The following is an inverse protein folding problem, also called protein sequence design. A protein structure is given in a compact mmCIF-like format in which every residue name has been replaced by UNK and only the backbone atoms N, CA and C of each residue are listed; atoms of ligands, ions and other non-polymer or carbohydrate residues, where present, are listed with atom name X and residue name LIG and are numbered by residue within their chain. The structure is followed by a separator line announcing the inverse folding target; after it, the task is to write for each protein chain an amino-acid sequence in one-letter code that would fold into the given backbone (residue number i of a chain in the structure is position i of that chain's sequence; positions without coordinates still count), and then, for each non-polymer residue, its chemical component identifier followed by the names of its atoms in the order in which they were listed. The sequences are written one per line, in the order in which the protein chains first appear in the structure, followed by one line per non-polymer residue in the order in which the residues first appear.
data_IF_512327012014
#
_entry.id   IF_512327012014
#
_cell.length_a   1.000
_cell.length_b   1.000
_cell.length_c   1.000
_cell.angle_alpha   90.00
_cell.angle_beta   90.00
_cell.angle_gamma   90.00
#
_symmetry.space_group_name_H-M   'P 1'
#
loop_
_entity.id
_entity.type
_entity.pdbx_description
1 polymer ?
#
# COMPACT_ATOMS: atom_id res chain seq x y z
N UNK A 1 16.63 -19.20 56.03
CA UNK A 1 17.67 -18.23 56.92
C UNK A 1 18.91 -18.76 56.85
N UNK A 2 20.07 -17.27 57.36
CA UNK A 2 20.02 -16.20 57.33
C UNK A 2 21.54 -15.99 56.35
N UNK A 3 21.57 -14.84 56.04
CA UNK A 3 22.76 -13.34 56.04
C UNK A 3 23.81 -14.00 54.74
N UNK A 4 23.96 -12.73 53.90
CA UNK A 4 23.94 -11.50 53.30
C UNK A 4 25.15 -10.52 55.02
N UNK A 5 26.08 -10.25 53.82
CA UNK A 5 26.57 -8.82 53.79
C UNK A 5 27.88 -9.19 52.97
N UNK A 6 28.87 -7.96 52.20
CA UNK A 6 28.18 -6.73 52.04
C UNK A 6 28.81 -5.97 50.78
N UNK A 7 28.35 -5.78 49.65
CA UNK A 7 28.38 -4.16 49.53
C UNK A 7 29.73 -3.59 49.56
N UNK A 8 30.10 -2.90 48.44
CA UNK A 8 30.33 -1.68 47.94
C UNK A 8 31.86 -1.27 47.86
N UNK A 9 32.67 -0.61 46.82
CA UNK A 9 33.49 0.57 46.23
C UNK A 9 34.11 0.36 45.19
N UNK A 10 34.53 1.20 44.15
CA UNK A 10 33.51 2.56 44.03
C UNK A 10 34.14 3.03 42.43
N UNK A 11 33.69 3.98 42.79
CA UNK A 11 34.11 4.80 40.80
C UNK A 11 34.93 5.98 40.93
N UNK A 12 35.69 5.38 39.57
CA UNK A 12 36.28 6.87 39.29
C UNK A 12 37.51 6.37 37.81
N UNK A 13 37.98 7.21 37.19
CA UNK A 13 37.57 8.41 36.46
C UNK A 13 38.37 8.95 35.59
N UNK A 14 38.30 9.14 34.06
CA UNK A 14 38.84 10.15 33.08
C UNK A 14 40.01 9.77 32.26
N UNK A 15 40.11 9.65 31.24
CA UNK A 15 40.49 10.61 30.20
C UNK A 15 42.18 10.52 29.55
N UNK A 16 42.86 9.67 28.69
CA UNK A 16 43.51 10.33 27.40
C UNK A 16 44.02 9.36 26.32
N UNK A 17 42.88 9.86 25.11
CA UNK A 17 43.29 10.79 24.09
C UNK A 17 44.61 10.09 23.15
N UNK A 18 43.88 9.81 22.01
CA UNK A 18 44.21 9.92 20.44
C UNK A 18 45.69 8.99 19.90
N UNK A 19 45.07 8.35 18.46
CA UNK A 19 45.69 8.53 17.15
C UNK A 19 46.92 7.73 16.82
N UNK A 20 46.97 7.03 15.96
CA UNK A 20 48.06 6.20 15.36
C UNK A 20 47.29 5.50 14.14
N UNK A 21 46.26 6.19 13.06
CA UNK A 21 46.67 6.30 11.63
C UNK A 21 46.87 5.13 11.05
N UNK A 22 45.67 4.99 9.86
CA UNK A 22 45.79 4.03 8.52
C UNK A 22 45.38 2.41 8.44
N UNK A 23 44.48 2.74 8.70
CA UNK A 23 43.40 1.13 7.88
C UNK A 23 42.32 2.13 6.81
N UNK A 24 43.09 1.85 5.60
CA UNK A 24 41.72 2.22 4.23
C UNK A 24 40.43 2.09 4.28
N UNK A 25 39.60 2.84 4.97
CA UNK A 25 37.98 2.62 4.36
C UNK A 25 38.33 2.32 2.78
N UNK A 26 38.01 1.59 1.83
CA UNK A 26 37.81 1.21 0.41
C UNK A 26 36.19 1.33 0.88
N UNK A 27 35.95 2.88 0.11
CA UNK A 27 34.76 3.14 -0.08
C UNK A 27 33.95 2.03 -1.23
N UNK A 28 33.22 1.37 -0.92
CA UNK A 28 32.49 0.75 -1.83
C UNK A 28 31.33 1.57 -2.51
N UNK A 29 31.56 1.79 -3.66
CA UNK A 29 30.40 2.89 -4.37
C UNK A 29 29.43 1.93 -4.45
N UNK A 30 29.05 1.79 -4.15
CA UNK A 30 27.29 0.89 -4.65
C UNK A 30 26.21 2.26 -5.60
N UNK A 31 26.66 2.05 -6.69
CA UNK A 31 26.01 2.94 -7.99
C UNK A 31 24.53 2.68 -7.44
N UNK A 32 23.95 3.26 -6.87
CA UNK A 32 22.56 2.97 -6.82
C UNK A 32 22.31 3.71 -8.54
N UNK A 33 20.92 2.41 -8.91
CA UNK A 33 20.72 2.44 -10.46
C UNK A 33 19.96 3.91 -9.66
N UNK A 34 19.59 5.50 -10.72
CA UNK A 34 18.65 6.37 -10.22
C UNK A 34 17.21 5.39 -10.77
N UNK A 35 16.55 5.48 -10.29
CA UNK A 35 15.28 5.05 -10.94
C UNK A 35 14.58 6.46 -11.22
N UNK A 36 14.08 6.52 -12.10
CA UNK A 36 13.49 8.00 -12.22
C UNK A 36 12.22 8.39 -11.61
N UNK A 37 12.48 9.91 -11.25
CA UNK A 37 11.91 10.32 -10.15
C UNK A 37 10.51 10.59 -11.13
N UNK A 38 9.60 9.92 -11.37
CA UNK A 38 8.36 10.15 -11.86
C UNK A 38 6.90 9.48 -11.69
N UNK A 39 7.12 7.73 -11.68
CA UNK A 39 5.97 7.25 -11.69
C UNK A 39 5.03 7.00 -10.11
N UNK A 40 6.13 6.39 -9.28
CA UNK A 40 5.65 6.65 -7.65
C UNK A 40 4.76 8.02 -7.41
N UNK A 41 5.54 8.97 -7.55
CA UNK A 41 4.84 9.94 -6.79
C UNK A 41 3.15 10.32 -7.70
N UNK A 42 3.35 10.38 -8.98
CA UNK A 42 1.90 10.32 -9.73
C UNK A 42 0.75 9.87 -8.99
N UNK A 43 1.21 8.62 -9.11
CA UNK A 43 -0.18 7.62 -8.51
C UNK A 43 -0.48 7.83 -7.17
N UNK A 44 0.64 7.89 -5.98
CA UNK A 44 0.03 8.27 -5.00
C UNK A 44 -1.08 9.61 -4.71
N UNK A 45 -0.28 10.68 -6.28
CA UNK A 45 -1.64 11.37 -5.77
C UNK A 45 -2.71 11.21 -6.22
N UNK A 46 -2.84 10.24 -7.56
CA UNK A 46 -4.21 9.89 -8.28
C UNK A 46 -4.78 9.11 -7.59
N UNK A 47 -4.48 8.13 -6.46
CA UNK A 47 -5.48 8.04 -5.74
C UNK A 47 -5.84 8.19 -4.60
N UNK A 48 -5.06 9.17 -4.08
CA UNK A 48 -5.23 10.28 -3.28
C UNK A 48 -6.38 11.49 -3.30
N UNK A 49 -6.35 11.57 -5.02
CA UNK A 49 -7.33 12.84 -5.26
C UNK A 49 -8.51 12.04 -5.63
N UNK A 50 -8.53 10.66 -6.21
CA UNK A 50 -9.77 9.75 -6.32
C UNK A 50 -10.29 9.24 -4.52
N UNK A 51 -9.59 9.24 -3.84
CA UNK A 51 -10.25 8.85 -2.45
C UNK A 51 -10.97 9.92 -1.57
N UNK A 52 -10.53 10.99 -2.45
CA UNK A 52 -11.53 11.99 -1.59
C UNK A 52 -12.30 13.06 -2.43
N UNK A 53 -12.52 12.86 -3.41
CA UNK A 53 -13.14 13.12 -4.70
C UNK A 53 -14.57 13.59 -4.26
N UNK A 54 -15.02 15.08 -4.19
CA UNK A 54 -16.02 15.39 -3.92
C UNK A 54 -17.47 14.70 -4.99
N UNK A 55 -17.24 14.41 -6.43
CA UNK A 55 -18.12 13.82 -6.85
C UNK A 55 -18.14 12.07 -6.60
N UNK A 56 -17.53 11.82 -5.78
CA UNK A 56 -17.62 10.16 -5.22
C UNK A 56 -18.84 9.59 -4.99
N UNK A 57 -19.31 8.58 -4.75
CA UNK A 57 -20.59 8.20 -4.12
C UNK A 57 -20.16 8.28 -2.68
N UNK A 58 -21.64 8.41 -2.38
CA UNK A 58 -21.59 8.46 -0.71
C UNK A 58 -21.64 6.77 -0.08
N UNK A 59 -21.82 6.15 -0.52
CA UNK A 59 -21.55 4.71 -0.41
C UNK A 59 -19.96 4.54 -0.21
N UNK A 60 -19.22 4.66 -0.89
CA UNK A 60 -17.64 4.99 -1.23
C UNK A 60 -17.45 6.03 -0.07
N UNK A 61 -17.99 7.24 -0.03
CA UNK A 61 -16.93 8.32 0.81
C UNK A 61 -17.60 7.98 2.42
N UNK A 62 -18.95 7.33 2.76
CA UNK A 62 -19.07 7.17 3.73
C UNK A 62 -19.22 5.46 4.60
N UNK A 63 -17.55 4.97 4.01
CA UNK A 63 -17.60 3.28 3.72
C UNK A 63 -16.31 3.58 5.15
N UNK A 64 -16.85 2.27 6.17
CA UNK A 64 -15.67 1.89 7.06
C UNK A 64 -14.38 1.99 6.59
N UNK A 65 -12.99 2.18 7.39
CA UNK A 65 -11.80 1.97 7.19
C UNK A 65 -11.29 0.70 7.09
N UNK A 66 -10.89 -0.25 6.01
CA UNK A 66 -10.76 -1.37 6.19
C UNK A 66 -9.28 -1.67 6.10
N UNK A 67 -7.95 -2.62 6.62
CA UNK A 67 -7.02 -2.99 6.16
C UNK A 67 -6.40 -3.61 5.15
N UNK A 68 -5.22 -2.50 4.63
CA UNK A 68 -4.95 -2.30 2.98
C UNK A 68 -4.25 -3.60 2.79
N UNK A 69 -4.73 -4.04 1.73
CA UNK A 69 -4.05 -5.20 1.25
C UNK A 69 -3.03 -4.46 0.00
N UNK A 70 -2.58 -3.16 0.18
CA UNK A 70 -1.93 -2.35 -0.85
C UNK A 70 -2.28 -1.42 -1.72
N UNK A 71 -1.81 -1.23 -2.32
CA UNK A 71 -1.76 0.13 -3.68
C UNK A 71 -0.94 -0.96 -4.97
N UNK A 72 -1.67 -1.12 -5.77
CA UNK A 72 -0.83 -1.13 -7.22
C UNK A 72 -0.60 -0.66 -7.92
N UNK A 73 -0.02 -0.24 -8.92
CA UNK A 73 -0.26 0.40 -10.41
C UNK A 73 0.12 -0.93 -11.49
N UNK A 74 -0.86 -0.74 -12.72
CA UNK A 74 -0.79 -2.15 -13.34
C UNK A 74 -0.18 -0.85 -15.03
N UNK A 75 0.85 -1.79 -15.72
CA UNK A 75 0.22 -1.42 -16.80
C UNK A 75 -0.47 -2.05 -17.24
N UNK A 76 -0.81 -1.44 -19.21
CA UNK A 76 -1.54 -1.77 -19.57
C UNK A 76 -1.03 -3.75 -19.87
N UNK A 77 -2.35 -4.99 -19.47
CA UNK A 77 -1.96 -6.09 -19.38
C UNK A 77 -1.34 -6.69 -18.16
N UNK A 78 -1.33 -6.11 -17.15
CA UNK A 78 -0.50 -6.24 -15.82
C UNK A 78 -0.97 -6.81 -15.12
N UNK A 79 -1.02 -8.32 -14.61
CA UNK A 79 -1.83 -8.81 -13.98
C UNK A 79 -1.68 -8.34 -12.42
N UNK A 80 -2.93 -8.00 -11.57
CA UNK A 80 -3.51 -8.03 -10.09
C UNK A 80 -2.10 -9.17 -9.46
N UNK A 81 -1.36 -8.52 -8.87
CA UNK A 81 -0.20 -9.77 -8.32
C UNK A 81 -1.26 -10.75 -6.99
N UNK A 82 -0.86 -11.72 -7.12
CA UNK A 82 -2.21 -12.83 -6.25
C UNK A 82 -2.06 -12.91 -5.12
N UNK A 83 -0.89 -12.26 -4.64
CA UNK A 83 -0.33 -11.99 -3.13
C UNK A 83 -1.33 -10.91 -2.31
N UNK A 84 -1.84 -10.42 -3.16
CA UNK A 84 -2.70 -9.26 -2.86
C UNK A 84 -4.37 -9.25 -2.89
N UNK A 85 -4.82 -9.90 -3.81
CA UNK A 85 -5.77 -10.71 -4.20
C UNK A 85 -6.08 -11.96 -2.54
N UNK A 86 -5.30 -12.81 -2.74
CA UNK A 86 -5.32 -13.90 -1.60
C UNK A 86 -5.30 -12.82 -0.51
N UNK A 87 -4.52 -11.84 -0.10
CA UNK A 87 -4.99 -10.70 0.93
C UNK A 87 -6.06 -10.14 0.96
N UNK A 88 -6.62 -9.79 -0.19
CA UNK A 88 -8.25 -9.86 -0.01
C UNK A 88 -9.41 -10.73 0.20
N UNK A 89 -9.06 -11.90 -0.37
CA UNK A 89 -9.29 -12.93 0.13
C UNK A 89 -9.55 -13.29 1.73
N UNK A 90 -8.99 -13.30 2.15
CA UNK A 90 -8.18 -13.32 3.75
C UNK A 90 -9.45 -12.65 4.60
N UNK A 91 -10.08 -11.48 4.36
CA UNK A 91 -10.60 -10.45 5.11
C UNK A 91 -11.48 -10.83 6.17
N UNK A 92 -11.97 -11.99 6.09
CA UNK A 92 -12.59 -12.46 7.72
C UNK A 92 -13.48 -11.12 7.92
N UNK A 93 -13.91 -10.61 9.10
CA UNK A 93 -15.09 -10.21 10.08
C UNK A 93 -14.03 -8.86 10.34
N UNK A 94 -12.74 -8.38 9.78
CA UNK A 94 -11.99 -7.22 9.68
C UNK A 94 -12.34 -6.54 8.83
N UNK A 95 -12.74 -7.12 7.74
CA UNK A 95 -12.49 -6.35 6.46
C UNK A 95 -11.09 -6.15 5.82
N UNK A 96 -11.04 -6.09 4.60
CA UNK A 96 -9.54 -5.53 3.52
C UNK A 96 -9.99 -4.57 2.25
N UNK A 97 -9.13 -3.80 2.32
CA UNK A 97 -9.24 -3.28 0.82
C UNK A 97 -8.25 -3.12 0.09
N UNK A 98 -8.31 -3.27 -1.21
CA UNK A 98 -6.92 -3.58 -2.23
C UNK A 98 -7.00 -2.23 -3.13
N UNK A 99 -6.34 -1.31 -3.35
CA UNK A 99 -6.21 -0.63 -4.54
C UNK A 99 -5.36 -0.80 -5.72
N UNK A 100 -6.18 -0.76 -7.02
CA UNK A 100 -6.06 -0.84 -7.72
C UNK A 100 -5.57 0.36 -8.82
N UNK A 101 -4.56 1.06 -9.78
CA UNK A 101 -4.60 1.87 -10.37
C UNK A 101 -4.17 1.76 -11.86
N UNK A 102 -4.79 1.60 -12.73
CA UNK A 102 -4.66 1.31 -14.33
C UNK A 102 -4.91 2.62 -14.91
N UNK A 103 -4.13 2.40 -16.19
CA UNK A 103 -5.11 3.35 -17.77
C UNK A 103 -5.63 3.01 -18.52
N UNK A 104 -6.56 3.42 -19.30
CA UNK A 104 -7.39 3.64 -20.58
C UNK A 104 -6.39 3.15 -21.39
N UNK A 105 -6.51 2.60 -22.76
CA UNK A 105 -5.51 2.59 -23.88
C UNK A 105 -5.16 4.07 -24.36
N UNK A 106 -5.96 4.75 -23.95
CA UNK A 106 -5.33 6.58 -24.37
C UNK A 106 -4.71 7.22 -23.17
N UNK A 107 -4.47 6.27 -21.75
CA UNK A 107 -3.85 6.79 -20.98
C UNK A 107 -4.59 7.33 -19.81
N UNK A 108 -5.50 7.71 -19.80
CA UNK A 108 -6.68 8.43 -18.46
C UNK A 108 -6.34 7.50 -17.26
N UNK A 109 -6.06 8.06 -16.57
CA UNK A 109 -5.79 6.75 -14.88
C UNK A 109 -7.34 6.02 -14.59
N UNK A 110 -7.61 5.63 -13.61
CA UNK A 110 -8.62 4.46 -13.40
C UNK A 110 -8.23 4.08 -12.14
N UNK A 111 -8.54 4.40 -10.58
CA UNK A 111 -8.81 3.55 -9.71
C UNK A 111 -9.37 2.59 -9.27
N UNK A 112 -8.87 0.99 -8.85
CA UNK A 112 -10.56 0.64 -8.31
C UNK A 112 -10.24 0.21 -6.83
N UNK A 113 -10.86 0.84 -6.35
CA UNK A 113 -10.86 -0.16 -4.87
C UNK A 113 -11.65 -1.46 -4.29
N UNK A 114 -11.13 -2.42 -4.58
CA UNK A 114 -11.51 -3.92 -4.02
C UNK A 114 -11.20 -4.41 -2.20
N UNK A 115 -13.21 -4.23 -1.89
CA UNK A 115 -13.11 -4.27 -0.72
C UNK A 115 -13.90 -5.96 -0.61
N UNK A 116 -13.63 -6.39 0.59
CA UNK A 116 -14.20 -7.74 1.23
C UNK A 116 -14.61 -7.57 2.75
N UNK A 117 -15.55 -7.99 3.14
CA UNK A 117 -15.74 -7.80 4.90
C UNK A 117 -17.23 -7.81 5.46
N UNK A 118 -17.29 -7.45 6.61
CA UNK A 118 -18.44 -7.04 7.23
C UNK A 118 -19.65 -6.47 5.92
N UNK A 119 -20.83 -7.20 5.87
CA UNK A 119 -21.94 -6.37 5.51
C UNK A 119 -21.64 -7.16 4.03
N UNK A 120 -20.48 -6.94 3.44
CA UNK A 120 -20.28 -7.38 2.10
C UNK A 120 -20.46 -8.70 1.85
N UNK A 121 -21.46 -8.92 0.76
CA UNK A 121 -21.52 -10.26 0.10
C UNK A 121 -20.38 -10.31 -1.05
N UNK A 122 -19.25 -10.86 -0.89
CA UNK A 122 -18.34 -11.36 -2.02
C UNK A 122 -17.28 -10.26 -1.56
N UNK A 123 -16.76 -9.45 -3.52
CA UNK A 123 -16.13 -8.51 -3.23
C UNK A 123 -17.03 -7.36 -3.70
N UNK A 124 -16.76 -5.82 -2.90
CA UNK A 124 -17.37 -4.70 -3.73
C UNK A 124 -16.34 -4.10 -4.12
N UNK A 125 -16.55 -3.58 -5.50
CA UNK A 125 -15.94 -2.78 -6.06
C UNK A 125 -16.42 -1.23 -6.41
N UNK A 126 -15.39 -0.37 -5.95
CA UNK A 126 -15.74 0.63 -6.68
C UNK A 126 -14.66 1.32 -7.52
N UNK A 127 -14.71 1.86 -8.48
CA UNK A 127 -14.16 2.41 -9.57
C UNK A 127 -14.39 3.64 -9.83
N UNK A 128 -13.29 4.54 -10.16
CA UNK A 128 -13.33 5.93 -10.30
C UNK A 128 -12.46 5.92 -11.40
N UNK A 129 -13.45 6.38 -12.69
CA UNK A 129 -13.55 6.14 -14.42
C UNK A 129 -13.92 8.06 -14.52
N UNK A 130 -13.63 8.71 -13.80
CA UNK A 130 -14.02 10.47 -13.88
C UNK A 130 -13.20 11.50 -14.83
N UNK A 131 -11.75 10.32 -14.58
CA UNK A 131 -11.24 11.34 -15.69
C UNK A 131 -10.53 10.31 -16.95
N UNK A 132 -12.10 9.50 -17.27
CA UNK A 132 -11.37 8.98 -18.68
C UNK A 132 -12.95 9.54 -19.57
N UNK A 133 -12.85 10.58 -20.41
CA UNK A 133 -13.72 11.62 -20.69
C UNK A 133 -14.76 10.58 -21.66
N UNK A 134 -14.73 8.92 -22.20
CA UNK A 134 -16.07 8.31 -22.65
C UNK A 134 -16.53 7.41 -21.43
N UNK A 135 -16.18 7.97 -20.38
CA UNK A 135 -17.33 7.09 -19.33
C UNK A 135 -17.34 8.39 -18.10
N UNK A 136 -16.43 8.86 -17.56
CA UNK A 136 -16.36 9.93 -16.44
C UNK A 136 -17.49 9.86 -15.55
N UNK A 137 -17.08 8.71 -14.84
CA UNK A 137 -18.15 8.85 -13.85
C UNK A 137 -17.61 7.73 -12.64
N UNK A 138 -18.17 7.31 -11.27
CA UNK A 138 -18.14 6.67 -10.80
C UNK A 138 -18.52 4.71 -10.94
N UNK A 139 -18.02 3.89 -10.77
CA UNK A 139 -19.17 2.56 -10.84
C UNK A 139 -18.96 2.57 -9.55
N UNK A 140 -20.03 1.27 -8.94
CA UNK A 140 -20.37 0.06 -7.55
C UNK A 140 -20.83 -0.85 -8.57
N UNK A 141 -19.76 -2.09 -8.07
CA UNK A 141 -20.10 -3.29 -8.85
C UNK A 141 -19.75 -4.25 -7.46
N UNK A 142 -20.42 -5.42 -7.45
CA UNK A 142 -20.90 -6.05 -6.64
C UNK A 142 -20.40 -7.55 -7.07
N UNK A 143 -18.84 -7.78 -6.70
CA UNK A 143 -19.11 -9.50 -7.26
C UNK A 143 -19.39 -10.92 -6.06
N UNK A 144 -20.88 -11.06 -6.80
CA UNK A 144 -21.31 -12.28 -5.58
C UNK A 144 -20.49 -13.30 -5.71
N UNK A 145 -19.78 -14.09 -6.56
CA UNK A 145 -18.93 -14.81 -6.38
C UNK A 145 -18.21 -14.66 -5.29
N UNK A 146 -17.74 -13.69 -4.38
CA UNK A 146 -16.54 -13.37 -3.53
C UNK A 146 -15.10 -13.61 -3.97
N UNK A 147 -14.63 -13.13 -5.56
CA UNK A 147 -13.57 -13.48 -6.13
C UNK A 147 -13.14 -12.49 -6.97
N UNK A 148 -11.82 -11.81 -6.97
CA UNK A 148 -11.81 -11.34 -8.01
C UNK A 148 -10.68 -12.21 -8.79
N UNK A 149 -10.51 -12.19 -10.50
CA UNK A 149 -9.23 -13.27 -11.04
C UNK A 149 -8.27 -11.55 -10.95
N UNK A 150 -6.91 -11.93 -11.64
CA UNK A 150 -5.98 -11.19 -12.03
C UNK A 150 -6.22 -10.20 -12.82
N UNK A 151 -7.08 -9.86 -13.50
CA UNK A 151 -7.55 -8.76 -14.70
C UNK A 151 -8.76 -7.69 -13.64
N UNK A 152 -8.82 -8.66 -12.55
CA UNK A 152 -10.07 -7.94 -11.56
C UNK A 152 -11.46 -7.78 -11.91
N UNK A 153 -11.68 -8.37 -13.01
CA UNK A 153 -12.82 -8.90 -12.87
C UNK A 153 -13.86 -10.20 -12.29
N UNK A 154 -14.65 -9.78 -11.80
CA UNK A 154 -15.52 -11.05 -10.79
C UNK A 154 -15.13 -12.24 -11.25
N UNK A 155 -14.98 -13.84 -10.68
CA UNK A 155 -14.46 -14.57 -10.43
C UNK A 155 -15.21 -15.58 -10.12
#
# INVERSE_FOLDING_TARGET
MPVVRRALLALGLVVAVAIVAGATFAVVRFAVPAAAPGEGVRSASVDARSGSAEDAPRSFLDRPPYASCGHVVLGADDPIPAARIACLAGAGDEGRELVVESSTAEGDPVVRYYRAGPGIRGVLIFEDATADPADGRWHRVACASGRIDQTGACA
#
